data_IF_306823129298
#
_entry.id   IF_306823129298
#
_cell.length_a   1.000
_cell.length_b   1.000
_cell.length_c   1.000
_cell.angle_alpha   90.00
_cell.angle_beta   90.00
_cell.angle_gamma   90.00
#
_symmetry.space_group_name_H-M   'P 1'
#
loop_
_entity.id
_entity.type
_entity.pdbx_description
1 polymer ?
#
# COMPACT_ATOMS: atom_id res chain seq x y z
N UNK A 1 -24.57 -4.96 -8.67
CA UNK A 1 -23.89 -4.72 -7.16
C UNK A 1 -22.01 -4.31 -7.67
N UNK A 2 -22.08 -3.21 -7.97
CA UNK A 2 -20.45 -3.51 -8.70
C UNK A 2 -19.80 -2.95 -7.39
N UNK A 3 -19.07 -4.66 -7.28
CA UNK A 3 -17.87 -4.68 -6.18
C UNK A 3 -16.71 -3.94 -6.60
N UNK A 4 -16.82 -2.36 -6.38
CA UNK A 4 -16.37 -1.33 -6.23
C UNK A 4 -15.74 -1.32 -4.44
N UNK A 5 -15.10 -2.39 -4.50
CA UNK A 5 -14.15 -2.18 -3.20
C UNK A 5 -13.49 -1.16 -3.06
N UNK A 6 -13.63 -0.11 -2.49
CA UNK A 6 -12.62 0.88 -2.54
C UNK A 6 -11.38 -0.25 -1.91
N UNK A 7 -10.12 -0.38 -2.60
CA UNK A 7 -9.10 -1.10 -2.67
C UNK A 7 -8.62 0.24 -2.03
N UNK A 8 -8.75 1.02 -0.90
CA UNK A 8 -8.34 1.72 0.21
C UNK A 8 -7.05 1.52 0.99
N UNK A 9 -5.85 2.06 0.61
CA UNK A 9 -4.65 1.55 1.26
C UNK A 9 -4.93 1.90 2.98
N UNK A 10 -4.42 1.19 2.95
CA UNK A 10 -4.37 0.45 4.63
C UNK A 10 -2.81 1.42 5.61
N UNK A 11 -2.27 2.40 5.73
CA UNK A 11 -1.45 2.46 6.91
C UNK A 11 -1.11 1.83 7.92
N UNK A 12 0.14 1.38 7.95
CA UNK A 12 0.77 0.43 9.12
C UNK A 12 1.65 1.03 9.92
N UNK A 13 1.95 1.70 11.01
CA UNK A 13 3.03 2.12 11.39
C UNK A 13 3.41 1.01 12.70
N UNK A 14 4.83 0.62 12.38
CA UNK A 14 5.42 -0.56 13.74
C UNK A 14 7.03 -0.16 13.97
N UNK A 15 7.29 -0.27 14.89
CA UNK A 15 9.10 -0.56 15.60
C UNK A 15 9.25 -1.39 14.74
N UNK A 16 10.38 -1.16 14.39
CA UNK A 16 11.65 -2.15 14.10
C UNK A 16 12.98 -2.29 14.46
N UNK A 17 13.63 -3.07 15.18
CA UNK A 17 15.12 -2.55 15.32
C UNK A 17 15.17 -1.21 16.78
N UNK A 18 14.60 -0.94 16.84
CA UNK A 18 14.49 0.27 17.83
C UNK A 18 14.19 1.66 16.88
N UNK A 19 13.59 1.38 15.30
CA UNK A 19 13.45 2.59 14.90
C UNK A 19 11.84 2.48 14.56
N UNK A 20 11.42 3.81 13.54
CA UNK A 20 9.89 3.47 13.54
C UNK A 20 9.94 3.04 12.06
N UNK A 21 8.96 2.47 11.64
CA UNK A 21 8.66 2.20 10.21
C UNK A 21 7.33 2.41 9.62
N UNK A 22 6.70 2.71 8.67
CA UNK A 22 5.67 2.47 8.10
C UNK A 22 5.52 1.44 6.79
N UNK A 23 4.74 0.95 6.51
CA UNK A 23 4.03 -0.23 5.43
C UNK A 23 2.49 0.15 5.02
N UNK A 24 2.15 0.76 3.58
CA UNK A 24 0.97 0.53 2.93
C UNK A 24 0.38 -0.61 2.47
N UNK A 25 -0.27 -1.13 2.91
CA UNK A 25 -0.80 -2.46 2.51
C UNK A 25 -2.78 -2.21 1.90
N UNK A 26 -2.47 -3.02 0.38
CA UNK A 26 -4.13 -2.93 0.03
C UNK A 26 -5.07 -4.55 -0.05
N UNK A 27 -6.24 -4.70 -0.11
CA UNK A 27 -6.60 -5.72 -0.44
C UNK A 27 -5.71 -6.24 -1.74
N UNK A 28 -6.18 -7.40 -1.95
CA UNK A 28 -5.20 -8.19 -3.62
C UNK A 28 -6.77 -8.43 -4.01
N UNK A 29 -6.89 -7.90 -5.58
CA UNK A 29 -7.83 -7.98 -6.03
C UNK A 29 -8.17 -9.35 -6.52
N UNK A 30 -7.30 -10.25 -6.40
CA UNK A 30 -7.66 -11.90 -6.39
C UNK A 30 -7.33 -12.27 -5.31
N UNK A 31 -8.03 -13.64 -4.64
CA UNK A 31 -7.84 -14.06 -3.21
C UNK A 31 -8.09 -13.52 -1.89
N UNK A 32 -7.68 -14.41 -1.01
CA UNK A 32 -8.07 -13.39 0.56
C UNK A 32 -6.95 -12.78 0.80
N UNK A 33 -6.65 -12.18 1.53
CA UNK A 33 -5.72 -11.17 2.47
C UNK A 33 -4.95 -9.86 1.43
N UNK A 34 -3.91 -9.57 2.80
CA UNK A 34 -3.40 -7.81 2.07
C UNK A 34 -2.37 -8.93 0.99
N UNK A 35 -1.79 -7.09 0.91
CA UNK A 35 -0.13 -7.25 -0.30
C UNK A 35 0.51 -5.64 0.74
N UNK A 36 1.00 -5.62 0.94
CA UNK A 36 2.30 -4.76 1.33
C UNK A 36 2.24 -3.70 -0.27
N UNK A 37 1.96 -2.75 -0.67
CA UNK A 37 2.57 -2.19 -1.75
C UNK A 37 3.11 -1.20 -1.75
N UNK A 38 3.60 -0.02 -0.47
CA UNK A 38 4.97 0.87 -0.19
C UNK A 38 5.31 0.50 1.05
N UNK A 39 6.15 0.45 1.54
CA UNK A 39 6.86 0.75 2.95
C UNK A 39 8.04 1.60 3.02
N UNK A 40 8.46 2.32 4.14
CA UNK A 40 9.85 2.80 4.55
C UNK A 40 10.88 2.38 4.92
N UNK A 41 11.85 2.63 3.35
CA UNK A 41 13.32 1.76 3.78
C UNK A 41 14.26 2.36 4.46
N UNK A 42 13.81 3.94 5.07
CA UNK A 42 14.44 3.87 6.27
C UNK A 42 13.35 4.28 7.42
N UNK A 43 14.46 4.33 8.50
CA UNK A 43 13.70 4.23 10.00
C UNK A 43 13.25 5.93 10.71
N UNK A 44 12.58 5.82 10.93
CA UNK A 44 12.55 7.29 11.67
C UNK A 44 12.70 7.36 13.27
N UNK A 45 13.07 8.63 13.94
CA UNK A 45 13.21 8.60 15.17
C UNK A 45 11.66 8.48 15.91
N UNK A 46 10.40 9.24 15.64
CA UNK A 46 9.20 8.64 16.33
C UNK A 46 8.14 8.31 15.12
N UNK A 47 7.62 7.46 16.26
CA UNK A 47 5.63 7.29 15.66
C UNK A 47 5.30 8.08 14.55
N UNK A 48 5.66 9.55 15.15
CA UNK A 48 5.08 10.75 14.46
C UNK A 48 5.48 11.32 13.11
N UNK A 49 6.46 10.89 13.16
CA UNK A 49 7.55 11.03 12.03
C UNK A 49 7.59 10.30 10.85
N UNK A 50 7.09 8.59 10.89
CA UNK A 50 6.65 7.58 10.01
C UNK A 50 5.41 7.97 9.45
N UNK A 51 4.68 8.05 10.57
CA UNK A 51 3.04 8.27 10.23
C UNK A 51 2.83 9.74 9.23
N UNK A 52 3.54 10.43 9.63
CA UNK A 52 3.50 11.94 8.17
C UNK A 52 3.63 11.61 6.68
N UNK A 53 4.77 10.75 6.83
CA UNK A 53 5.76 10.55 6.05
C UNK A 53 5.10 9.17 4.89
N UNK A 54 4.50 8.50 5.64
CA UNK A 54 3.59 7.31 5.11
C UNK A 54 1.91 7.95 4.78
N UNK A 55 1.44 9.05 5.69
CA UNK A 55 0.09 9.41 4.82
C UNK A 55 0.35 10.08 3.74
N UNK A 56 1.63 10.93 3.81
CA UNK A 56 1.78 11.93 2.45
C UNK A 56 2.50 10.80 1.37
N UNK A 57 2.39 8.99 1.80
CA UNK A 57 2.80 8.49 0.38
C UNK A 57 1.17 8.23 0.21
N UNK A 58 0.69 7.39 0.92
CA UNK A 58 -0.77 7.37 0.54
C UNK A 58 -1.63 8.30 -0.23
N UNK A 59 -1.32 10.07 0.05
CA UNK A 59 -1.90 11.03 -0.60
C UNK A 59 -1.33 11.27 -2.14
N UNK A 60 0.28 10.98 -2.34
CA UNK A 60 0.52 10.97 -3.43
C UNK A 60 0.67 9.62 -4.27
N UNK A 61 -0.32 8.89 -3.76
CA UNK A 61 -0.74 7.62 -4.33
C UNK A 61 0.48 6.82 -4.50
N UNK A 62 1.54 6.82 -4.25
CA UNK A 62 2.52 5.85 -4.56
C UNK A 62 2.29 4.26 -4.53
N UNK A 63 1.00 4.18 -3.30
CA UNK A 63 0.50 2.40 -3.71
C UNK A 63 -0.54 2.43 -4.96
N UNK A 64 -0.40 3.21 -5.88
CA UNK A 64 -1.25 2.94 -6.93
C UNK A 64 0.07 2.93 -8.08
N UNK A 65 1.16 3.50 -8.07
CA UNK A 65 2.36 3.56 -9.03
C UNK A 65 2.82 1.80 -9.03
N UNK A 66 2.70 1.11 -8.41
CA UNK A 66 3.36 0.36 -7.71
C UNK A 66 2.03 -0.98 -8.05
N UNK A 67 0.80 -0.62 -8.21
CA UNK A 67 -0.44 -1.08 -7.99
C UNK A 67 -0.58 -0.95 -9.67
N UNK A 68 -0.42 -0.24 -10.85
CA UNK A 68 -1.26 0.11 -12.17
C UNK A 68 -0.49 -0.84 -13.13
N UNK A 69 0.37 -2.02 -12.50
CA UNK A 69 0.92 -3.08 -13.45
C UNK A 69 -0.11 -4.28 -12.91
N UNK A 70 -1.61 -3.73 -12.94
CA UNK A 70 -2.34 -4.74 -12.78
C UNK A 70 -3.31 -4.42 -13.69
N UNK A 71 -3.09 -5.67 -14.99
CA UNK A 71 -3.80 -6.57 -15.72
C UNK A 71 -4.60 -5.32 -16.95
N UNK A 72 -4.22 -5.19 -17.60
CA UNK A 72 -4.93 -5.22 -19.06
C UNK A 72 -5.66 -6.54 -19.26
N UNK A 73 -7.01 -7.00 -19.52
CA UNK A 73 -7.45 -7.93 -19.75
C UNK A 73 -7.39 -8.52 -21.28
N UNK A 74 -6.10 -8.74 -21.70
CA UNK A 74 -6.29 -9.42 -23.34
C UNK A 74 -6.90 -11.04 -22.72
N UNK A 75 -8.28 -10.78 -22.84
CA UNK A 75 -8.81 -12.00 -23.83
C UNK A 75 -8.84 -12.27 -24.79
N UNK A 76 -8.03 -12.31 -25.45
CA UNK A 76 -7.76 -12.36 -26.92
C UNK A 76 -8.85 -13.76 -27.06
N UNK A 77 -10.31 -13.52 -27.80
CA UNK A 77 -11.04 -14.32 -28.21
C UNK A 77 -10.29 -15.07 -29.23
N UNK A 78 -10.06 -16.81 -29.40
CA UNK A 78 -10.65 -17.54 -30.74
C UNK A 78 -11.52 -18.55 -30.02
#
# INVERSE_FOLDING_TARGET
MDAQKSSDPTLHIFEQDGEWHWAITIPRPTGNGMKVVSYSYEGFASEEDAREDGQRAVREGEWRASGARQAEPSHSGV
#
